data_IF_437296449114
#
_entry.id   IF_437296449114
#
_cell.length_a   1.000
_cell.length_b   1.000
_cell.length_c   1.000
_cell.angle_alpha   90.00
_cell.angle_beta   90.00
_cell.angle_gamma   90.00
#
_symmetry.space_group_name_H-M   'P 1'
#
loop_
_entity.id
_entity.type
_entity.pdbx_description
1 polymer ?
#
# COMPACT_ATOMS: atom_id res chain seq x y z
N UNK A 1 1.75 -46.07 17.65
CA UNK A 1 1.14 -45.64 16.37
C UNK A 1 -0.15 -44.53 16.67
N UNK A 2 -1.08 -45.35 16.74
CA UNK A 2 -2.57 -44.79 17.05
C UNK A 2 -1.97 -43.07 17.97
N UNK A 3 -1.21 -43.52 19.48
CA UNK A 3 -0.97 -42.39 20.27
C UNK A 3 -0.52 -41.68 19.73
N UNK A 4 0.49 -41.09 18.97
CA UNK A 4 1.05 -39.88 17.97
C UNK A 4 0.02 -39.48 17.35
N UNK A 5 -1.00 -39.95 16.70
CA UNK A 5 -1.71 -39.25 16.13
C UNK A 5 -3.28 -38.25 17.19
N UNK A 6 -3.27 -39.33 18.15
CA UNK A 6 -4.14 -38.51 19.07
C UNK A 6 -3.08 -36.92 19.71
N UNK A 7 -2.12 -36.77 19.31
CA UNK A 7 -1.63 -36.00 20.23
C UNK A 7 -1.25 -34.68 19.13
N UNK A 8 -1.17 -34.94 17.69
CA UNK A 8 -0.65 -34.24 16.92
C UNK A 8 -2.28 -33.22 16.38
N UNK A 9 -3.33 -33.97 16.48
CA UNK A 9 -5.02 -32.96 16.21
C UNK A 9 -4.79 -32.09 16.75
N UNK A 10 -4.61 -31.51 18.19
CA UNK A 10 -5.28 -30.61 18.64
C UNK A 10 -4.27 -29.67 18.36
N UNK A 11 -2.78 -30.13 18.05
CA UNK A 11 -2.02 -29.12 18.16
C UNK A 11 -2.24 -28.11 16.87
N UNK A 12 -2.62 -29.49 15.62
CA UNK A 12 -3.30 -29.04 14.42
C UNK A 12 -4.19 -27.81 14.33
N UNK A 13 -4.91 -28.21 15.36
CA UNK A 13 -6.85 -27.95 15.57
C UNK A 13 -6.06 -26.62 16.23
N UNK A 14 -5.51 -26.27 17.20
CA UNK A 14 -5.04 -24.95 17.75
C UNK A 14 -4.04 -24.12 16.78
N UNK A 15 -3.24 -24.67 16.29
CA UNK A 15 -2.08 -23.70 14.81
C UNK A 15 -3.45 -23.23 13.90
N UNK A 16 -4.17 -24.61 13.57
CA UNK A 16 -4.95 -23.73 12.05
C UNK A 16 -6.33 -22.99 12.39
N UNK A 17 -7.00 -22.55 13.89
CA UNK A 17 -7.33 -21.44 15.03
C UNK A 17 -6.96 -20.63 14.70
N UNK A 18 -5.14 -20.24 15.16
CA UNK A 18 -4.33 -19.76 15.77
C UNK A 18 -4.46 -18.48 14.11
N UNK A 19 -4.15 -19.39 13.32
CA UNK A 19 -3.67 -18.88 11.88
C UNK A 19 -4.80 -18.42 11.15
N UNK A 20 -6.29 -19.31 11.18
CA UNK A 20 -7.27 -18.37 10.50
C UNK A 20 -7.38 -17.06 11.02
N UNK A 21 -7.07 -16.74 12.43
CA UNK A 21 -7.51 -15.47 13.24
C UNK A 21 -6.83 -14.87 13.31
N UNK A 22 -5.57 -14.99 12.38
CA UNK A 22 -4.34 -14.36 12.26
C UNK A 22 -4.96 -13.70 10.66
N UNK A 23 -5.28 -13.81 9.96
CA UNK A 23 -5.47 -14.06 8.15
C UNK A 23 -6.72 -13.13 8.30
N UNK A 24 -8.08 -13.23 9.44
CA UNK A 24 -8.98 -12.31 9.13
C UNK A 24 -9.28 -10.81 9.83
N UNK A 25 -8.18 -10.79 10.68
CA UNK A 25 -7.99 -9.18 10.71
C UNK A 25 -7.65 -8.68 9.97
N UNK A 26 -6.87 -9.03 9.24
CA UNK A 26 -6.27 -8.01 7.78
C UNK A 26 -7.36 -6.85 7.18
N UNK A 27 -8.78 -8.55 6.60
CA UNK A 27 -9.45 -8.03 5.40
C UNK A 27 -10.69 -7.59 6.33
N UNK A 28 -11.02 -6.93 7.78
CA UNK A 28 -11.65 -6.28 8.22
C UNK A 28 -11.39 -4.82 8.78
N UNK A 29 -10.11 -4.92 8.82
CA UNK A 29 -9.02 -4.51 9.03
C UNK A 29 -8.79 -3.06 8.02
N UNK A 30 -8.77 -3.16 6.61
CA UNK A 30 -8.91 -2.96 5.09
C UNK A 30 -9.83 -2.62 4.72
N UNK A 31 -11.30 -2.75 5.27
CA UNK A 31 -12.66 -2.71 5.32
C UNK A 31 -12.67 -1.23 5.75
N UNK A 32 -12.83 -1.32 7.29
CA UNK A 32 -12.77 -0.49 8.22
C UNK A 32 -11.82 0.91 7.45
N UNK A 33 -10.55 0.73 6.82
CA UNK A 33 -9.70 1.69 6.43
C UNK A 33 -10.35 2.00 5.21
N UNK A 34 -10.73 1.61 4.59
CA UNK A 34 -11.67 2.06 3.46
C UNK A 34 -12.91 2.94 3.78
N UNK A 35 -13.53 2.55 4.59
CA UNK A 35 -14.95 3.50 5.03
C UNK A 35 -14.54 4.44 5.96
N UNK A 36 -13.59 4.82 6.33
CA UNK A 36 -12.84 5.88 7.28
C UNK A 36 -13.38 7.32 6.28
N UNK A 37 -13.92 8.10 6.93
CA UNK A 37 -13.98 9.77 6.69
C UNK A 37 -12.74 9.99 6.45
N UNK A 38 -12.62 11.34 4.92
CA UNK A 38 -11.84 11.55 4.51
C UNK A 38 -11.03 12.93 5.11
N UNK A 39 -9.80 13.13 5.81
CA UNK A 39 -9.64 14.63 6.90
C UNK A 39 -8.62 15.61 5.84
N UNK A 40 -8.92 16.51 6.08
CA UNK A 40 -8.54 17.62 4.89
C UNK A 40 -6.92 17.80 5.56
N UNK A 41 -6.16 17.81 4.92
CA UNK A 41 -4.37 18.06 5.15
C UNK A 41 -4.13 19.32 5.84
N UNK A 42 -4.99 20.46 6.10
CA UNK A 42 -4.88 21.83 6.59
C UNK A 42 -4.90 21.85 7.89
N UNK A 43 -6.00 20.73 8.27
CA UNK A 43 -6.54 20.71 9.54
C UNK A 43 -6.47 19.43 10.64
N UNK A 44 -5.28 19.13 10.30
CA UNK A 44 -4.71 17.70 11.14
C UNK A 44 -3.65 18.08 12.28
N UNK A 45 -4.10 17.39 13.30
CA UNK A 45 -3.29 17.40 14.59
C UNK A 45 -2.16 16.51 14.49
N UNK A 46 -1.02 16.89 15.01
CA UNK A 46 0.30 16.16 15.32
C UNK A 46 -0.48 14.02 15.87
N UNK A 47 0.33 13.75 15.80
CA UNK A 47 -0.08 12.65 16.04
C UNK A 47 -1.33 12.32 15.49
N UNK A 48 -2.44 12.41 15.02
CA UNK A 48 -3.80 11.63 15.08
C UNK A 48 -3.08 11.17 13.59
N UNK A 49 -4.43 9.73 13.36
CA UNK A 49 -4.61 8.89 13.00
C UNK A 49 -5.58 9.34 12.06
N UNK A 50 -5.67 9.43 10.76
CA UNK A 50 -6.95 10.14 9.52
C UNK A 50 -6.61 9.30 8.10
N UNK A 51 -7.46 9.06 7.32
CA UNK A 51 -7.32 8.88 6.01
C UNK A 51 -7.22 10.58 5.23
N UNK A 52 -6.60 10.52 4.01
CA UNK A 52 -6.31 11.80 3.30
C UNK A 52 -6.54 11.35 1.87
N UNK A 53 -6.99 12.34 1.47
CA UNK A 53 -6.99 11.96 0.11
C UNK A 53 -6.04 13.21 -1.12
N UNK A 54 -5.43 12.80 -1.77
CA UNK A 54 -4.61 13.69 -2.71
C UNK A 54 -3.91 13.29 -3.67
N UNK A 55 -2.76 14.14 -4.27
CA UNK A 55 -2.26 13.40 -5.66
C UNK A 55 -1.06 13.32 -5.18
N UNK A 56 0.28 12.68 -5.89
CA UNK A 56 1.21 11.86 -5.79
C UNK A 56 1.85 12.95 -6.67
N UNK A 57 2.98 13.48 -5.80
CA UNK A 57 4.16 14.23 -5.87
C UNK A 57 5.03 13.21 -6.13
N UNK A 58 6.55 13.00 -6.95
CA UNK A 58 7.51 12.60 -6.96
C UNK A 58 8.28 12.99 -6.04
N UNK A 59 8.95 12.72 -4.57
CA UNK A 59 10.00 13.30 -3.82
C UNK A 59 11.62 13.61 -4.29
N UNK A 60 12.01 12.82 -5.61
CA UNK A 60 13.29 12.57 -5.91
C UNK A 60 13.55 12.28 -7.39
N UNK A 61 14.10 11.17 -7.73
CA UNK A 61 13.85 10.60 -9.17
C UNK A 61 13.15 9.76 -9.19
N UNK A 62 12.34 9.49 -10.22
CA UNK A 62 10.99 8.23 -9.98
C UNK A 62 12.18 6.88 -10.22
N UNK A 63 11.31 6.07 -9.87
CA UNK A 63 11.95 4.75 -9.85
C UNK A 63 11.46 4.26 -11.32
N UNK A 64 11.99 3.37 -11.73
CA UNK A 64 11.55 2.70 -12.85
C UNK A 64 10.80 1.32 -12.46
N UNK A 65 9.37 0.83 -13.01
CA UNK A 65 8.81 -0.28 -12.17
C UNK A 65 9.37 -1.38 -13.29
N UNK A 66 9.74 -2.47 -12.70
CA UNK A 66 10.78 -3.35 -13.38
C UNK A 66 9.86 -4.25 -14.65
N UNK A 67 8.78 -4.32 -14.54
CA UNK A 67 7.94 -5.25 -15.44
C UNK A 67 7.48 -4.18 -16.07
N UNK A 68 6.91 -3.23 -15.99
CA UNK A 68 6.41 -2.62 -17.01
C UNK A 68 7.06 -1.19 -17.79
N UNK A 69 8.61 -0.84 -16.60
CA UNK A 69 9.22 0.27 -17.23
C UNK A 69 8.83 1.87 -17.05
N UNK A 70 7.55 1.81 -16.02
CA UNK A 70 7.29 2.79 -16.27
C UNK A 70 8.02 3.79 -15.04
N UNK A 71 8.00 5.04 -15.19
CA UNK A 71 8.25 5.46 -14.11
C UNK A 71 7.16 5.77 -12.92
N UNK A 72 7.46 5.72 -11.61
CA UNK A 72 6.91 5.47 -10.30
C UNK A 72 7.47 6.24 -8.87
N UNK A 73 6.80 6.43 -8.04
CA UNK A 73 6.89 6.82 -6.67
C UNK A 73 7.30 5.36 -5.64
N UNK A 74 6.62 4.43 -5.97
CA UNK A 74 6.42 2.71 -5.32
C UNK A 74 6.25 2.28 -6.65
N UNK A 75 6.28 0.81 -6.47
CA UNK A 75 6.11 -0.55 -6.99
C UNK A 75 6.13 -1.66 -5.87
N UNK A 76 5.41 -2.83 -6.45
CA UNK A 76 5.33 -4.10 -6.04
C UNK A 76 5.06 -5.21 -6.67
N UNK A 77 6.05 -5.94 -7.10
CA UNK A 77 6.02 -7.19 -8.34
C UNK A 77 5.37 -8.03 -7.13
N UNK A 78 4.53 -8.73 -7.39
CA UNK A 78 3.85 -10.03 -6.90
C UNK A 78 4.15 -11.28 -7.85
N UNK A 79 4.15 -12.45 -7.13
CA UNK A 79 4.80 -13.86 -7.93
C UNK A 79 3.80 -14.64 -7.42
N UNK A 80 2.86 -15.27 -8.25
CA UNK A 80 2.29 -16.65 -7.89
C UNK A 80 2.78 -17.90 -8.93
N UNK A 81 2.38 -19.08 -8.49
CA UNK A 81 2.99 -20.21 -8.86
C UNK A 81 1.19 -20.74 -9.55
N UNK A 82 1.48 -21.14 -11.23
CA UNK A 82 -0.15 -21.62 -11.52
C UNK A 82 -0.25 -23.11 -11.08
N UNK A 83 -1.42 -23.29 -10.85
CA UNK A 83 -1.99 -24.74 -10.09
C UNK A 83 -2.01 -25.29 -8.36
N UNK A 84 -1.14 -24.10 -7.78
CA UNK A 84 -1.65 -23.98 -6.57
C UNK A 84 -3.15 -22.55 -6.41
N UNK A 85 -3.61 -22.56 -5.48
CA UNK A 85 -4.33 -21.60 -4.92
C UNK A 85 -3.70 -20.38 -5.79
N UNK A 86 -4.69 -19.60 -6.07
CA UNK A 86 -4.14 -17.75 -6.32
C UNK A 86 -3.79 -17.55 -5.48
N UNK A 87 -4.01 -17.62 -4.30
CA UNK A 87 -3.06 -17.15 -2.75
C UNK A 87 -2.07 -17.53 -2.31
N UNK A 88 -1.30 -18.59 -3.52
CA UNK A 88 0.15 -18.99 -3.10
C UNK A 88 1.12 -17.93 -3.49
N UNK A 89 1.35 -16.88 -2.89
CA UNK A 89 1.94 -16.02 -3.47
C UNK A 89 3.70 -16.72 -2.83
N UNK A 90 4.52 -17.14 -3.82
CA UNK A 90 5.75 -17.62 -4.21
C UNK A 90 7.29 -16.58 -4.18
N UNK A 91 6.17 -15.42 -4.04
CA UNK A 91 7.79 -14.26 -4.28
C UNK A 91 7.29 -12.63 -4.45
N UNK A 92 7.39 -11.91 -3.64
CA UNK A 92 7.64 -10.45 -3.43
C UNK A 92 8.72 -9.82 -3.37
N UNK A 93 8.67 -8.88 -4.46
CA UNK A 93 9.68 -7.48 -4.66
C UNK A 93 8.84 -6.09 -4.64
N UNK A 94 9.38 -5.27 -4.25
CA UNK A 94 9.09 -4.07 -3.98
C UNK A 94 10.09 -2.78 -4.03
N UNK A 95 9.92 -1.53 -4.91
CA UNK A 95 10.56 -0.34 -4.84
C UNK A 95 9.98 0.34 -4.60
N UNK A 96 10.67 1.06 -3.10
CA UNK A 96 9.76 2.30 -2.65
C UNK A 96 10.92 3.78 -2.20
N UNK A 97 10.10 4.98 -2.80
CA UNK A 97 10.66 5.59 -2.42
C UNK A 97 9.38 6.60 -1.87
N UNK A 98 9.78 7.76 -0.93
CA UNK A 98 8.80 8.34 -0.22
C UNK A 98 8.42 9.21 -1.42
N UNK A 99 7.23 10.35 -1.03
CA UNK A 99 6.08 10.87 -2.24
C UNK A 99 5.84 11.80 -1.39
N UNK A 100 5.31 12.58 -2.02
CA UNK A 100 4.81 14.12 -1.73
C UNK A 100 2.80 13.65 -1.62
N UNK A 101 2.18 13.79 -0.71
CA UNK A 101 1.17 14.25 -1.17
C UNK A 101 0.36 15.30 -1.07
N UNK A 102 -0.50 15.81 -2.55
CA UNK A 102 -0.93 16.94 -2.43
C UNK A 102 -1.88 17.09 -2.05
N UNK A 103 -2.50 18.20 -1.51
CA UNK A 103 -4.52 18.45 -1.20
C UNK A 103 -4.51 19.55 -0.71
N UNK A 104 -5.76 20.34 -1.32
CA UNK A 104 -5.69 21.42 0.02
C UNK A 104 -5.01 22.32 -0.27
N UNK A 105 -4.58 22.59 -1.07
CA UNK A 105 -2.98 23.87 -1.21
C UNK A 105 -2.35 23.15 0.04
N UNK A 106 -2.27 22.14 0.71
CA UNK A 106 -1.12 21.56 1.30
C UNK A 106 -0.44 20.87 0.87
N UNK A 107 0.61 20.03 1.50
CA UNK A 107 1.70 18.88 0.85
C UNK A 107 2.09 17.88 2.15
N UNK A 108 1.80 17.00 2.41
CA UNK A 108 2.61 16.01 3.61
C UNK A 108 3.61 15.07 2.59
N UNK A 109 4.32 14.84 3.60
CA UNK A 109 5.74 13.80 2.78
C UNK A 109 5.04 11.92 3.42
N UNK A 110 5.48 11.01 2.32
CA UNK A 110 5.10 9.87 3.09
C UNK A 110 6.01 8.87 2.87
N UNK A 111 5.73 8.45 3.89
CA UNK A 111 7.16 7.65 4.04
C UNK A 111 6.65 5.88 4.45
N UNK A 112 7.43 5.63 2.84
CA UNK A 112 6.70 4.37 2.52
C UNK A 112 7.30 3.21 3.13
N UNK A 113 8.93 3.34 4.47
CA UNK A 113 9.16 2.23 5.07
C UNK A 113 8.20 1.54 5.78
N UNK A 114 7.39 1.81 6.18
CA UNK A 114 6.24 0.54 7.27
C UNK A 114 4.79 1.03 6.27
N UNK A 115 4.67 0.69 4.83
CA UNK A 115 3.73 1.16 4.07
C UNK A 115 3.25 -0.54 3.51
N UNK A 116 1.77 -0.30 3.14
CA UNK A 116 0.94 -1.39 2.31
C UNK A 116 0.62 -0.85 1.28
N UNK A 117 0.91 -1.25 0.05
CA UNK A 117 0.48 -0.36 -0.97
C UNK A 117 -0.68 -1.17 -1.54
N UNK A 118 -2.13 -1.06 -1.24
CA UNK A 118 -3.35 -1.65 -1.51
C UNK A 118 -4.05 -0.75 -3.04
N UNK A 119 -3.92 -1.41 -4.06
CA UNK A 119 -4.11 -1.19 -5.53
C UNK A 119 -4.39 -1.88 -5.87
N UNK A 120 -5.43 -2.31 -6.71
CA UNK A 120 -5.36 -3.08 -8.13
C UNK A 120 -4.75 -3.20 -8.99
N UNK A 121 -4.04 -4.35 -9.39
CA UNK A 121 -2.82 -4.78 -10.31
C UNK A 121 -2.98 -3.53 -11.58
N UNK A 122 -1.99 -2.69 -11.68
CA UNK A 122 -1.50 -2.05 -12.77
C UNK A 122 -1.05 -3.02 -14.16
N UNK A 123 -0.47 -3.93 -13.81
CA UNK A 123 -0.32 -5.04 -14.57
C UNK A 123 -0.47 -6.15 -14.11
N UNK A 124 -0.51 -7.24 -15.46
CA UNK A 124 -0.35 -8.68 -15.01
C UNK A 124 0.24 -9.18 -16.42
N UNK A 125 0.83 -10.17 -15.95
CA UNK A 125 1.56 -10.86 -17.14
C UNK A 125 1.37 -13.04 -16.65
N UNK A 126 1.11 -13.43 -17.54
CA UNK A 126 1.29 -15.06 -17.30
C UNK A 126 2.01 -14.98 -18.12
N UNK A 127 3.76 -15.94 -17.63
CA UNK A 127 4.37 -16.84 -18.03
C UNK A 127 3.13 -18.70 -18.56
N UNK A 128 3.39 -18.78 -19.81
CA UNK A 128 2.99 -20.30 -19.74
C UNK A 128 4.10 -21.03 -20.20
N UNK A 129 3.93 -22.23 -20.70
CA UNK A 129 4.52 -23.41 -21.43
C UNK A 129 4.97 -22.57 -22.87
N UNK A 130 3.87 -22.10 -22.95
CA UNK A 130 3.80 -21.42 -24.85
C UNK A 130 4.37 -20.37 -25.14
N UNK A 131 4.63 -18.99 -23.83
CA UNK A 131 5.52 -18.18 -23.77
C UNK A 131 6.61 -18.17 -22.71
N UNK A 132 7.86 -18.04 -23.19
CA UNK A 132 8.95 -17.73 -23.06
C UNK A 132 8.88 -16.75 -21.56
N UNK A 133 9.30 -17.25 -20.39
CA UNK A 133 9.62 -15.65 -19.73
C UNK A 133 10.61 -14.80 -20.12
N UNK A 134 10.44 -13.30 -20.32
CA UNK A 134 11.72 -12.60 -20.68
C UNK A 134 13.08 -12.96 -19.53
N UNK A 135 13.88 -12.62 -20.32
CA UNK A 135 15.25 -12.39 -19.59
C UNK A 135 15.04 -11.92 -18.54
N UNK A 136 14.27 -11.00 -18.45
CA UNK A 136 14.22 -9.99 -17.09
C UNK A 136 13.18 -10.82 -15.82
N UNK A 137 12.32 -11.66 -16.30
CA UNK A 137 11.53 -12.86 -15.05
C UNK A 137 12.24 -14.00 -14.93
N UNK A 138 13.11 -14.27 -15.88
CA UNK A 138 14.43 -15.12 -15.16
C UNK A 138 15.14 -14.83 -14.10
N UNK A 139 15.69 -13.39 -14.43
CA UNK A 139 16.51 -12.67 -13.50
C UNK A 139 16.00 -12.70 -12.25
N UNK A 140 14.45 -11.87 -11.87
CA UNK A 140 13.68 -12.42 -10.89
C UNK A 140 13.40 -13.05 -10.40
N UNK A 141 13.00 -14.03 -11.02
CA UNK A 141 12.62 -15.54 -10.45
C UNK A 141 14.29 -16.06 -9.97
N UNK A 142 15.12 -16.27 -10.52
CA UNK A 142 16.41 -16.98 -9.72
C UNK A 142 16.64 -15.53 -8.72
N UNK A 143 16.82 -14.61 -8.68
CA UNK A 143 17.03 -13.57 -7.13
C UNK A 143 15.80 -13.81 -6.08
N UNK A 144 14.86 -14.70 -6.20
CA UNK A 144 14.02 -15.79 -5.44
C UNK A 144 14.78 -16.73 -5.45
N UNK A 145 15.16 -17.63 -5.86
CA UNK A 145 15.98 -19.08 -5.61
C UNK A 145 14.95 -19.85 -6.47
N UNK A 146 13.63 -19.20 -7.26
CA UNK A 146 12.85 -20.14 -7.88
C UNK A 146 13.96 -20.34 -8.92
N UNK A 147 14.21 -21.61 -9.49
CA UNK A 147 14.59 -22.53 -10.63
C UNK A 147 13.42 -22.62 -11.78
N UNK A 148 14.05 -21.99 -12.79
CA UNK A 148 13.85 -21.92 -14.12
C UNK A 148 14.50 -23.36 -14.70
N UNK A 149 14.13 -24.34 -14.22
CA UNK A 149 14.91 -25.62 -14.73
C UNK A 149 14.47 -25.46 -16.12
N UNK A 150 15.90 -25.84 -17.15
CA UNK A 150 15.57 -25.52 -18.57
C UNK A 150 15.76 -27.32 -18.87
N UNK A 151 14.81 -27.18 -19.09
CA UNK A 151 14.49 -28.16 -20.53
C UNK A 151 12.97 -28.71 -20.83
N UNK A 152 12.33 -28.98 -20.05
CA UNK A 152 10.90 -29.65 -19.91
C UNK A 152 9.60 -29.31 -18.97
N UNK A 153 9.79 -28.21 -18.22
CA UNK A 153 9.15 -27.44 -17.25
C UNK A 153 9.13 -26.61 -16.76
N UNK A 154 8.79 -25.09 -16.87
CA UNK A 154 8.99 -23.70 -16.31
C UNK A 154 7.47 -23.96 -15.82
N UNK A 155 7.48 -23.80 -14.20
CA UNK A 155 6.30 -23.78 -13.56
C UNK A 155 5.91 -22.44 -14.18
N UNK A 156 4.35 -22.54 -14.27
CA UNK A 156 3.71 -21.24 -14.94
C UNK A 156 3.35 -20.54 -13.98
N UNK A 157 4.17 -19.12 -14.05
CA UNK A 157 4.35 -18.18 -13.14
C UNK A 157 2.97 -16.81 -13.60
N UNK A 158 2.20 -16.63 -12.50
CA UNK A 158 1.62 -15.01 -12.67
C UNK A 158 2.08 -13.76 -12.11
N UNK A 159 2.69 -12.99 -12.83
CA UNK A 159 3.15 -12.21 -12.33
C UNK A 159 2.31 -10.25 -12.10
N UNK A 160 2.05 -9.89 -11.06
CA UNK A 160 1.29 -8.51 -10.81
C UNK A 160 2.35 -7.96 -10.54
N UNK A 161 1.94 -6.38 -11.15
CA UNK A 161 2.64 -5.62 -10.71
C UNK A 161 1.69 -4.27 -10.67
N UNK A 162 1.83 -3.91 -8.88
CA UNK A 162 1.16 -2.21 -8.45
C UNK A 162 2.18 -1.36 -8.52
N UNK A 163 1.53 -0.36 -9.27
CA UNK A 163 2.41 1.05 -9.05
C UNK A 163 1.39 2.08 -8.68
N UNK A 164 2.51 2.73 -7.75
CA UNK A 164 2.30 4.39 -7.73
C UNK A 164 2.56 5.38 -8.62
N UNK A 165 2.65 5.52 -9.29
CA UNK A 165 2.55 7.12 -10.37
C UNK A 165 2.45 8.76 -10.02
N UNK A 166 3.46 9.41 -10.49
CA UNK A 166 2.90 10.56 -10.48
C UNK A 166 1.86 11.12 -10.85
N UNK A 167 0.88 12.09 -10.46
CA UNK A 167 -0.22 12.80 -10.80
C UNK A 167 -1.23 11.49 -10.27
N UNK A 168 -1.00 10.40 -9.97
CA UNK A 168 -2.23 9.51 -9.56
C UNK A 168 -2.95 10.12 -8.11
N UNK A 169 -4.14 10.26 -8.39
CA UNK A 169 -4.93 10.49 -6.87
C UNK A 169 -5.14 9.30 -6.00
N UNK A 170 -4.92 9.05 -4.57
CA UNK A 170 -4.60 7.96 -3.73
C UNK A 170 -5.42 8.40 -2.29
N UNK A 171 -5.88 7.52 -1.41
CA UNK A 171 -6.25 7.93 -0.20
C UNK A 171 -4.95 7.42 0.15
N UNK A 172 -4.43 8.18 1.55
CA UNK A 172 -3.44 7.91 2.21
C UNK A 172 -3.94 7.32 4.12
N UNK A 173 -3.96 6.24 4.62
CA UNK A 173 -4.25 5.96 6.18
C UNK A 173 -3.19 5.99 7.21
N UNK A 174 -2.74 7.38 7.90
CA UNK A 174 -1.32 7.35 7.91
C UNK A 174 -1.34 8.39 10.02
N UNK A 175 -0.63 8.48 10.36
CA UNK A 175 -0.37 8.56 11.12
C UNK A 175 0.53 10.14 11.03
N UNK A 176 0.12 11.27 11.78
CA UNK A 176 0.77 12.72 11.63
C UNK A 176 1.26 13.06 12.30
N UNK A 177 2.81 13.36 11.58
CA UNK A 177 4.06 13.81 12.12
C UNK A 177 4.31 15.54 11.64
N UNK A 178 4.87 16.07 12.59
CA UNK A 178 5.49 17.43 11.53
C UNK A 178 6.73 17.73 12.55
N UNK A 179 7.87 17.84 11.43
CA UNK A 179 8.99 17.90 11.51
C UNK A 179 9.58 19.10 11.25
N UNK A 180 10.85 19.66 10.93
CA UNK A 180 11.74 20.84 10.67
C UNK A 180 11.69 21.00 9.11
N UNK A 181 10.92 21.76 8.31
CA UNK A 181 11.78 21.39 6.98
C UNK A 181 12.86 21.79 6.62
N UNK A 182 13.54 20.53 6.19
CA UNK A 182 15.11 20.75 5.75
C UNK A 182 15.11 21.78 4.57
N UNK A 183 14.23 22.33 3.58
CA UNK A 183 14.04 23.26 2.55
C UNK A 183 12.83 24.92 2.76
N UNK A 184 13.41 25.86 3.91
CA UNK A 184 12.86 26.40 4.51
C UNK A 184 12.38 27.82 3.74
N UNK A 185 12.42 27.75 2.40
CA UNK A 185 12.27 28.55 1.47
C UNK A 185 10.40 28.92 1.37
N UNK A 186 9.49 28.42 2.41
CA UNK A 186 8.65 28.72 2.65
C UNK A 186 8.43 29.35 4.06
N UNK A 187 9.27 29.21 4.74
CA UNK A 187 8.93 30.30 5.97
C UNK A 187 8.29 31.35 6.97
N UNK A 188 7.17 31.43 7.44
CA UNK A 188 6.44 32.79 7.43
C UNK A 188 7.02 33.48 8.43
N UNK A 189 8.03 33.45 8.55
CA UNK A 189 9.12 34.89 9.49
C UNK A 189 10.29 34.32 10.06
N UNK A 190 11.19 35.25 10.18
CA UNK A 190 12.44 35.53 10.37
C UNK A 190 12.93 34.40 11.48
N UNK A 191 12.19 33.68 12.52
CA UNK A 191 12.45 33.15 13.85
C UNK A 191 11.24 31.90 13.87
N UNK A 192 10.72 31.81 12.58
CA UNK A 192 10.02 30.48 13.01
C UNK A 192 10.70 29.38 11.95
N UNK A 193 10.98 28.40 12.58
CA UNK A 193 11.03 27.39 11.48
C UNK A 193 9.90 26.86 10.62
N UNK A 194 9.85 26.59 9.44
CA UNK A 194 9.02 25.59 8.79
C UNK A 194 9.18 24.48 9.21
N UNK A 195 7.65 24.15 9.38
CA UNK A 195 7.62 22.81 9.70
C UNK A 195 6.84 22.11 8.15
N UNK A 196 7.15 20.66 7.79
CA UNK A 196 7.00 20.32 6.80
C UNK A 196 5.80 19.08 7.62
N UNK A 197 4.62 18.73 6.39
CA UNK A 197 3.87 17.40 7.44
C UNK A 197 4.49 16.15 6.88
N UNK A 198 4.32 15.18 7.38
CA UNK A 198 4.97 13.73 7.42
C UNK A 198 3.96 12.97 7.84
N UNK A 199 3.81 11.20 6.68
CA UNK A 199 2.49 10.46 7.16
C UNK A 199 3.33 9.43 7.38
N UNK A 200 2.56 8.89 8.39
CA UNK A 200 4.22 7.24 8.22
C UNK A 200 3.56 6.21 9.22
N UNK A 201 3.48 4.77 9.11
CA UNK A 201 3.03 3.89 9.73
C UNK A 201 3.86 3.75 11.36
N UNK A 202 3.29 2.98 11.99
CA UNK A 202 3.79 2.40 12.72
C UNK A 202 3.60 1.04 12.74
N UNK A 203 4.28 0.16 13.67
CA UNK A 203 4.77 -1.16 14.08
C UNK A 203 3.25 -1.78 13.99
N UNK A 204 2.87 -1.12 14.95
CA UNK A 204 1.09 -1.95 15.55
C UNK A 204 0.03 -1.18 14.47
N UNK A 205 0.34 -0.53 13.55
CA UNK A 205 -0.52 -0.20 12.24
C UNK A 205 0.24 0.81 11.11
N UNK A 206 0.25 -0.28 10.13
CA UNK A 206 1.28 0.27 8.94
C UNK A 206 0.54 1.43 8.19
N UNK A 207 1.14 2.28 7.49
CA UNK A 207 0.85 3.20 6.86
C UNK A 207 0.09 2.33 5.43
N UNK A 208 -1.17 2.69 5.21
CA UNK A 208 -1.59 2.29 4.16
C UNK A 208 -1.90 3.57 2.63
N UNK A 209 -1.73 2.89 1.61
CA UNK A 209 -1.94 3.85 0.32
C UNK A 209 -2.50 3.18 -0.42
N UNK A 210 -4.06 3.34 -0.52
CA UNK A 210 -5.11 3.19 -1.44
C UNK A 210 -5.10 3.52 -2.90
N UNK A 211 -4.72 2.72 -4.02
CA UNK A 211 -5.36 3.30 -4.90
C UNK A 211 -6.59 3.14 -5.63
N UNK A 212 -7.26 3.48 -5.70
CA UNK A 212 -8.75 3.19 -6.58
C UNK A 212 -8.97 3.95 -7.78
N UNK A 213 -9.07 3.72 -8.94
CA UNK A 213 -8.89 4.20 -10.21
C UNK A 213 -10.54 5.07 -10.32
N UNK A 214 -11.88 4.38 -9.52
CA UNK A 214 -13.18 5.20 -9.28
C UNK A 214 -12.96 6.47 -8.26
N UNK A 215 -11.68 6.83 -7.38
CA UNK A 215 -12.06 8.02 -6.63
C UNK A 215 -12.33 9.11 -7.13
N UNK A 216 -13.12 10.08 -6.59
CA UNK A 216 -13.29 11.02 -6.89
C UNK A 216 -12.63 12.02 -5.94
N UNK A 217 -11.72 13.42 -6.29
CA UNK A 217 -11.93 14.61 -5.29
C UNK A 217 -12.61 14.70 -4.31
N UNK A 218 -12.30 15.48 -3.29
CA UNK A 218 -13.27 16.16 -2.75
C UNK A 218 -14.01 16.91 -3.17
N UNK A 219 -15.78 17.02 -2.70
CA UNK A 219 -16.47 17.91 -2.82
C UNK A 219 -16.50 18.63 -1.84
N UNK A 220 -16.98 19.88 -1.81
CA UNK A 220 -16.90 20.95 -0.69
C UNK A 220 -18.80 20.26 -0.27
N UNK A 221 -19.36 19.99 -0.82
CA UNK A 221 -20.91 19.23 -0.52
C UNK A 221 -21.00 18.24 0.61
N UNK A 222 -19.26 17.30 0.63
CA UNK A 222 -19.56 16.57 1.74
C UNK A 222 -19.52 17.17 2.90
N UNK A 223 -18.90 18.19 3.83
CA UNK A 223 -19.03 18.65 4.66
C UNK A 223 -20.25 19.18 5.23
N UNK A 224 -20.95 19.53 4.04
CA UNK A 224 -22.22 20.09 4.32
C UNK A 224 -23.26 19.45 5.64
N UNK A 225 -23.09 17.48 4.73
CA UNK A 225 -24.04 16.81 5.37
C UNK A 225 -23.75 16.46 7.33
N UNK A 226 -22.74 16.88 7.97
CA UNK A 226 -22.73 16.98 9.23
C UNK A 226 -23.08 17.58 10.10
N UNK A 227 -23.32 18.82 9.94
CA UNK A 227 -23.54 20.13 10.38
C UNK A 227 -25.57 19.89 10.88
N UNK A 228 -26.20 19.72 10.12
CA UNK A 228 -27.70 19.75 9.99
C UNK A 228 -27.88 18.53 10.85
N UNK A 229 -27.49 17.15 11.16
CA UNK A 229 -28.03 16.83 12.43
C UNK A 229 -27.81 17.22 13.99
N UNK A 230 -26.93 18.22 14.12
CA UNK A 230 -26.39 18.12 15.68
C UNK A 230 -27.62 19.56 15.81
N UNK A 231 -28.41 19.88 14.67
CA UNK A 231 -29.08 20.58 14.88
C UNK A 231 -30.68 20.43 15.28
N UNK A 232 -30.52 19.08 14.61
CA UNK A 232 -32.07 18.47 14.69
C UNK A 232 -32.56 18.00 16.27
N UNK A 233 -31.11 17.64 16.75
CA UNK A 233 -30.92 17.08 18.33
C UNK A 233 -31.16 17.98 19.43
N UNK A 234 -31.94 19.27 19.52
CA UNK A 234 -31.84 19.98 20.05
C UNK A 234 -32.85 21.16 20.35
N UNK A 235 -34.02 20.76 19.16
CA UNK A 235 -35.38 21.35 19.02
C UNK A 235 -37.07 19.75 19.44
#
# INVERSE_FOLDING_TARGET
>A
MELLLVLLLPVWLIGGSLWRHYNTADKTTRRRLVAASRVSLGTVREGQRAKFYGVVGVAGEPLCAPLSGRACAAYEIQIFEAGTNPEDMVAREHGRQEFWLGGDGSRALVTLARAEIVSEAYFEAKSTVFKDPTPFMVELLNRHGIQVKGDHFTPTCYYRELILSEGEAVDVVGYVSFEPDPDPAEAPGYRQTALRMRLQGSTKKPLYVLCDPNQRPFSEEDDASEEDDASQARA
#
